data_IF_258843572962
#
_entry.id   IF_258843572962
#
_cell.length_a   1.000
_cell.length_b   1.000
_cell.length_c   1.000
_cell.angle_alpha   90.00
_cell.angle_beta   90.00
_cell.angle_gamma   90.00
#
_symmetry.space_group_name_H-M   'P 1'
#
loop_
_entity.id
_entity.type
_entity.pdbx_description
1 polymer ?
#
# COMPACT_ATOMS: atom_id res chain seq x y z
N UNK A 1 12.54 -15.77 4.26
CA UNK A 1 13.44 -14.81 3.91
C UNK A 1 12.20 -13.87 3.41
N UNK A 2 11.29 -13.97 2.22
CA UNK A 2 10.21 -13.53 1.84
C UNK A 2 9.39 -12.97 2.26
N UNK A 3 8.11 -12.93 3.24
CA UNK A 3 7.63 -12.55 4.30
C UNK A 3 7.90 -11.33 4.86
N UNK A 4 9.15 -11.83 5.77
CA UNK A 4 9.85 -10.76 6.11
C UNK A 4 10.12 -9.54 5.52
N UNK A 5 10.38 -9.80 4.14
CA UNK A 5 10.80 -8.55 3.13
C UNK A 5 9.08 -7.75 2.90
N UNK A 6 8.59 -8.71 2.70
CA UNK A 6 6.64 -8.00 2.64
C UNK A 6 6.29 -7.09 3.02
N UNK A 7 6.49 -7.57 4.97
CA UNK A 7 6.29 -7.15 5.57
C UNK A 7 7.11 -5.71 6.06
N UNK A 8 8.19 -5.35 5.92
CA UNK A 8 8.82 -4.81 6.26
C UNK A 8 9.17 -3.76 5.50
N UNK A 9 8.58 -3.88 4.07
CA UNK A 9 8.44 -3.18 3.16
C UNK A 9 7.36 -2.04 2.63
N UNK A 10 6.17 -3.11 3.06
CA UNK A 10 5.12 -2.36 2.90
C UNK A 10 5.04 -1.59 4.69
N UNK A 11 5.45 -1.79 5.49
CA UNK A 11 5.77 -1.07 6.84
C UNK A 11 6.55 0.47 6.85
N UNK A 12 7.59 0.39 5.62
CA UNK A 12 8.41 1.65 5.12
C UNK A 12 7.61 1.88 4.26
N UNK A 13 7.09 1.49 3.38
CA UNK A 13 6.68 2.26 1.70
C UNK A 13 5.52 3.17 2.31
N UNK A 14 4.42 2.93 2.84
CA UNK A 14 3.23 3.43 3.46
C UNK A 14 3.07 4.32 4.35
N UNK A 15 3.81 4.37 5.29
CA UNK A 15 4.18 5.78 6.27
C UNK A 15 5.24 6.21 5.72
N UNK A 16 6.39 5.56 4.90
CA UNK A 16 7.72 6.72 4.56
C UNK A 16 7.11 7.59 3.55
N UNK A 17 6.58 6.99 2.17
CA UNK A 17 6.53 7.57 0.58
C UNK A 17 4.54 8.20 0.94
N UNK A 18 3.56 7.12 1.21
CA UNK A 18 2.24 8.03 1.42
C UNK A 18 2.22 8.95 2.72
N UNK A 19 2.80 8.35 3.71
CA UNK A 19 2.22 8.99 5.27
C UNK A 19 3.29 10.36 5.13
N UNK A 20 4.56 9.94 5.33
CA UNK A 20 5.32 11.42 4.79
C UNK A 20 5.92 12.15 3.49
N UNK A 21 6.12 11.53 2.57
CA UNK A 21 6.71 11.92 1.67
C UNK A 21 5.64 12.32 0.66
N UNK A 22 4.56 11.83 0.64
CA UNK A 22 2.74 12.47 -0.44
C UNK A 22 2.78 14.35 0.45
N UNK A 23 2.39 14.10 1.64
CA UNK A 23 2.23 15.45 1.92
C UNK A 23 3.06 16.91 1.73
N UNK A 24 4.48 16.23 2.09
CA UNK A 24 5.48 17.12 1.49
C UNK A 24 5.50 17.46 0.65
N UNK A 25 5.62 17.09 -0.87
CA UNK A 25 5.09 17.08 -1.84
C UNK A 25 3.86 18.09 -2.25
N UNK A 26 2.84 17.17 -1.93
CA UNK A 26 1.31 17.74 -2.39
C UNK A 26 1.14 18.89 -1.48
N UNK A 27 1.89 19.11 -0.80
CA UNK A 27 0.88 20.26 0.40
C UNK A 27 2.28 21.17 0.47
N UNK A 28 3.43 20.49 1.06
CA UNK A 28 4.65 21.64 1.50
C UNK A 28 5.06 22.65 0.30
N UNK A 29 5.04 22.45 -0.79
CA UNK A 29 5.00 22.82 -2.35
C UNK A 29 4.35 23.84 -2.36
N UNK A 30 2.88 23.65 -2.55
CA UNK A 30 1.22 24.04 -2.95
C UNK A 30 0.75 24.80 -2.07
N UNK A 31 1.04 24.56 -0.92
CA UNK A 31 -0.48 24.67 0.35
C UNK A 31 -1.48 24.11 0.65
N UNK A 32 -2.20 24.58 1.73
CA UNK A 32 -3.33 23.88 1.81
C UNK A 32 -4.40 24.08 0.52
N UNK A 33 -5.39 23.53 0.34
CA UNK A 33 -5.83 24.06 -0.95
C UNK A 33 -7.90 23.31 -0.48
N UNK A 34 -8.91 23.92 -0.76
CA UNK A 34 -10.39 23.33 -0.79
C UNK A 34 -10.24 22.34 -1.76
N UNK A 35 -11.59 22.37 -2.26
CA UNK A 35 -12.43 21.10 -2.66
C UNK A 35 -11.59 21.25 -4.40
N UNK A 36 -11.48 22.56 -4.83
CA UNK A 36 -11.04 22.22 -6.42
C UNK A 36 -9.45 22.79 -6.49
N UNK A 37 -8.16 21.63 -6.77
CA UNK A 37 -7.00 21.84 -7.25
C UNK A 37 -6.63 22.95 -8.57
N UNK A 38 -5.48 24.04 -7.68
CA UNK A 38 -5.62 24.71 -8.93
C UNK A 38 -3.93 23.98 -9.42
N UNK A 39 -3.80 24.18 -11.01
CA UNK A 39 -2.95 23.16 -11.91
C UNK A 39 -1.48 22.92 -10.96
N UNK A 40 -0.85 23.80 -10.04
CA UNK A 40 0.29 23.25 -9.71
C UNK A 40 -0.26 22.14 -8.64
N UNK A 41 -0.94 22.40 -7.76
CA UNK A 41 -1.46 21.42 -6.68
C UNK A 41 -1.59 19.93 -6.97
N UNK A 42 -2.65 20.07 -8.59
CA UNK A 42 -3.25 18.58 -9.05
C UNK A 42 -1.88 18.09 -9.63
N UNK A 43 -0.76 19.05 -10.16
CA UNK A 43 0.82 18.21 -10.84
C UNK A 43 1.34 17.46 -9.75
N UNK A 44 1.46 18.32 -8.46
CA UNK A 44 1.94 17.53 -7.07
C UNK A 44 1.75 16.80 -6.71
N UNK A 45 0.43 16.55 -6.58
CA UNK A 45 -0.55 15.90 -5.71
C UNK A 45 -0.23 14.46 -6.84
N UNK A 46 -0.59 14.69 -8.11
CA UNK A 46 -0.24 13.56 -9.16
C UNK A 46 1.28 12.88 -9.06
N UNK A 47 1.88 13.78 -9.13
CA UNK A 47 3.80 13.38 -9.21
C UNK A 47 3.69 12.71 -8.12
N UNK A 48 3.69 13.43 -6.70
CA UNK A 48 3.97 11.80 -5.71
C UNK A 48 2.70 10.97 -5.36
N UNK A 49 2.19 11.02 -5.66
CA UNK A 49 1.08 9.63 -6.05
C UNK A 49 1.77 8.94 -6.82
N UNK A 50 2.47 9.39 -8.11
CA UNK A 50 3.31 8.37 -8.84
C UNK A 50 4.18 8.38 -8.12
N UNK A 51 5.16 8.73 -7.43
CA UNK A 51 6.44 8.48 -6.69
C UNK A 51 5.74 6.73 -5.63
N UNK A 52 4.68 7.34 -4.83
CA UNK A 52 4.84 6.34 -3.92
C UNK A 52 4.27 4.86 -4.39
N UNK A 53 2.93 4.66 -5.86
CA UNK A 53 3.10 4.22 -6.94
C UNK A 53 4.08 2.97 -7.03
N UNK A 54 5.17 3.70 -8.01
CA UNK A 54 6.20 3.15 -8.20
C UNK A 54 7.18 2.48 -7.08
N UNK A 55 7.09 3.18 -6.34
CA UNK A 55 8.03 2.97 -5.16
C UNK A 55 7.88 1.30 -3.88
N UNK A 56 6.48 1.26 -4.32
CA UNK A 56 5.00 0.63 -3.92
C UNK A 56 5.34 -0.99 -4.86
N UNK A 57 4.86 -0.71 -6.33
CA UNK A 57 5.36 -1.98 -6.81
C UNK A 57 6.57 -2.62 -7.49
N UNK A 58 7.59 -1.47 -6.89
CA UNK A 58 9.24 -1.74 -7.06
C UNK A 58 9.21 -2.82 -5.78
N UNK A 59 8.85 -2.32 -4.90
CA UNK A 59 8.99 -2.69 -3.85
C UNK A 59 8.61 -4.30 -3.28
N UNK A 60 6.84 -4.41 -3.78
CA UNK A 60 6.31 -5.75 -4.35
C UNK A 60 6.79 -6.80 -4.98
N UNK A 61 6.91 -6.14 -6.46
CA UNK A 61 8.27 -6.93 -7.35
C UNK A 61 9.69 -7.65 -7.12
N UNK A 62 10.07 -6.87 -6.08
CA UNK A 62 11.22 -7.28 -5.37
C UNK A 62 11.27 -8.20 -4.58
N UNK A 63 9.94 -7.96 -3.76
CA UNK A 63 9.75 -9.29 -2.90
C UNK A 63 9.12 -10.59 -3.72
N UNK A 64 8.32 -10.58 -4.83
CA UNK A 64 7.83 -11.73 -5.42
C UNK A 64 9.01 -12.01 -6.47
N UNK A 65 10.06 -11.58 -6.65
CA UNK A 65 11.21 -11.95 -7.22
C UNK A 65 12.08 -13.18 -6.67
N UNK A 66 12.06 -12.93 -5.29
CA UNK A 66 12.38 -13.96 -4.77
C UNK A 66 11.65 -15.61 -4.38
N UNK A 67 10.54 -15.36 -5.06
CA UNK A 67 9.33 -16.35 -5.18
C UNK A 67 9.42 -16.72 -6.14
N UNK A 68 10.83 -16.68 -7.42
CA UNK A 68 11.04 -17.10 -8.54
C UNK A 68 10.48 -16.64 -9.63
N UNK A 69 9.72 -15.96 -9.93
CA UNK A 69 8.69 -15.34 -10.93
C UNK A 69 8.29 -14.01 -11.23
N UNK A 70 9.31 -13.06 -10.68
CA UNK A 70 9.05 -11.95 -11.30
C UNK A 70 10.42 -11.34 -11.68
N UNK A 71 10.66 -9.80 -12.40
CA UNK A 71 11.73 -8.91 -12.19
C UNK A 71 11.17 -7.98 -11.61
N UNK A 72 12.00 -7.60 -11.04
CA UNK A 72 11.93 -6.29 -10.67
C UNK A 72 11.21 -4.86 -10.75
N UNK A 73 11.21 -4.83 -11.96
CA UNK A 73 10.01 -3.51 -12.91
C UNK A 73 8.98 -4.29 -13.81
N UNK A 74 8.85 -5.39 -13.31
CA UNK A 74 7.85 -6.32 -14.46
C UNK A 74 6.47 -5.54 -14.16
N UNK A 75 5.80 -5.76 -15.24
CA UNK A 75 4.32 -4.94 -14.41
C UNK A 75 4.26 -3.48 -13.73
N UNK A 76 5.13 -3.05 -13.55
CA UNK A 76 4.64 -1.42 -12.96
C UNK A 76 3.98 -0.43 -13.51
N UNK A 77 3.86 -1.16 -15.02
CA UNK A 77 2.64 0.10 -16.01
C UNK A 77 0.99 0.22 -15.32
N UNK A 78 0.15 -1.17 -15.17
CA UNK A 78 -0.83 -0.92 -14.57
C UNK A 78 -1.31 0.19 -13.42
N UNK A 79 0.18 0.07 -12.29
CA UNK A 79 -0.06 0.71 -11.04
C UNK A 79 0.41 2.08 -11.61
N UNK A 80 1.26 2.24 -12.72
CA UNK A 80 1.55 4.10 -12.72
C UNK A 80 0.08 4.56 -13.60
N UNK A 81 -0.50 3.56 -14.31
CA UNK A 81 -1.08 4.03 -15.31
C UNK A 81 -2.71 4.20 -14.10
N UNK A 82 -3.43 3.06 -14.28
CA UNK A 82 -4.90 2.75 -13.13
C UNK A 82 -4.94 3.61 -11.87
N UNK A 83 -4.06 3.63 -11.35
CA UNK A 83 -3.75 3.64 -9.39
C UNK A 83 -3.96 5.43 -9.25
N UNK A 84 -3.58 6.35 -10.32
CA UNK A 84 -3.81 8.00 -10.00
C UNK A 84 -4.69 7.91 -10.56
N UNK A 85 -5.49 7.47 -12.12
CA UNK A 85 -6.43 7.62 -12.60
C UNK A 85 -7.71 7.33 -11.46
N UNK A 86 -7.96 6.34 -10.56
CA UNK A 86 -8.83 5.58 -9.84
C UNK A 86 -8.94 6.55 -8.59
N UNK A 87 -7.41 6.82 -7.87
CA UNK A 87 -7.17 7.93 -6.91
C UNK A 87 -8.22 9.23 -7.44
N UNK A 88 -7.68 9.84 -8.53
CA UNK A 88 -8.65 11.29 -9.19
C UNK A 88 -10.08 11.10 -9.15
N UNK A 89 -10.80 9.72 -9.74
CA UNK A 89 -11.58 9.91 -10.05
C UNK A 89 -12.53 9.67 -8.71
N UNK A 90 -12.10 8.74 -7.49
CA UNK A 90 -12.52 8.59 -6.34
C UNK A 90 -12.74 10.89 -5.92
N UNK A 91 -11.33 11.63 -5.68
CA UNK A 91 -10.99 12.59 -5.43
C UNK A 91 -12.59 13.64 -6.25
N UNK A 92 -12.66 13.39 -7.18
CA UNK A 92 -13.48 14.67 -7.74
C UNK A 92 -14.94 14.18 -8.10
N UNK A 93 -15.55 12.96 -8.04
CA UNK A 93 -16.92 12.54 -7.62
C UNK A 93 -17.12 12.34 -6.47
N UNK A 94 -16.55 11.82 -5.54
CA UNK A 94 -16.70 11.88 -3.98
C UNK A 94 -15.72 12.60 -3.17
N UNK A 95 -15.16 12.81 -3.60
CA UNK A 95 -14.03 13.80 -2.48
C UNK A 95 -13.21 13.25 -1.43
N UNK A 96 -12.63 13.24 -0.71
CA UNK A 96 -12.48 13.16 0.41
C UNK A 96 -13.22 11.84 1.43
N UNK A 97 -12.62 11.03 1.71
CA UNK A 97 -11.76 10.38 1.98
C UNK A 97 -11.90 9.48 0.75
N UNK A 98 -12.34 9.17 -0.31
CA UNK A 98 -12.64 8.23 -1.69
C UNK A 98 -11.88 8.00 -2.21
N UNK A 99 -10.62 9.03 -2.47
CA UNK A 99 -9.41 9.40 -3.22
C UNK A 99 -8.91 8.07 -2.63
N UNK A 100 -8.17 7.91 -1.07
CA UNK A 100 -7.89 6.67 -0.53
C UNK A 100 -8.31 5.51 -0.74
N UNK A 101 -9.72 5.69 -0.45
CA UNK A 101 -10.33 4.09 -0.65
C UNK A 101 -10.34 3.61 -2.00
N UNK A 102 -10.38 4.18 -2.90
CA UNK A 102 -10.22 4.15 -4.52
C UNK A 102 -8.87 3.89 -4.72
N UNK A 103 -7.83 4.39 -4.54
CA UNK A 103 -5.98 3.98 -4.29
C UNK A 103 -6.19 2.82 -3.99
N UNK A 104 -6.37 2.56 -2.62
CA UNK A 104 -6.38 1.24 -2.26
C UNK A 104 -6.51 -0.34 -3.04
N UNK A 105 -8.10 -0.10 -2.99
CA UNK A 105 -8.85 -0.57 -3.77
C UNK A 105 -8.35 -1.09 -5.55
N UNK A 106 -7.55 0.21 -6.17
CA UNK A 106 -6.95 -0.41 -7.51
C UNK A 106 -5.68 -0.96 -7.42
N UNK A 107 -4.54 -0.75 -6.06
CA UNK A 107 -3.56 -1.53 -5.47
C UNK A 107 -4.07 -3.06 -5.40
N UNK A 108 -4.89 -3.22 -5.02
CA UNK A 108 -5.70 -4.74 -4.52
C UNK A 108 -6.15 -5.56 -6.05
N UNK A 109 -7.05 -4.71 -6.78
CA UNK A 109 -6.89 -5.33 -8.22
C UNK A 109 -6.18 -5.37 -8.79
N UNK A 110 -5.22 -4.66 -8.95
CA UNK A 110 -4.03 -4.86 -9.95
C UNK A 110 -3.06 -6.20 -9.41
N UNK A 111 -3.27 -5.99 -8.00
CA UNK A 111 -2.29 -7.08 -7.22
C UNK A 111 -3.00 -8.69 -7.36
N UNK A 112 -4.60 -8.37 -7.78
CA UNK A 112 -5.32 -9.65 -7.24
C UNK A 112 -4.95 -10.09 -9.11
N UNK A 113 -5.02 -9.43 -9.98
CA UNK A 113 -4.69 -10.05 -11.51
C UNK A 113 -3.32 -10.51 -11.76
N UNK A 114 -2.44 -9.58 -11.41
CA UNK A 114 -0.71 -9.73 -11.91
C UNK A 114 -0.07 -10.81 -10.81
N UNK A 115 -1.02 -11.56 -9.54
CA UNK A 115 -0.55 -12.27 -8.59
C UNK A 115 -1.00 -13.60 -9.02
N UNK A 116 -2.45 -13.75 -9.42
CA UNK A 116 -2.97 -14.27 -9.95
C UNK A 116 -2.33 -15.80 -10.42
N UNK A 117 -1.01 -16.18 -11.30
CA UNK A 117 -0.41 -17.00 -11.70
C UNK A 117 0.28 -17.38 -10.44
N UNK A 118 0.67 -17.25 -9.28
CA UNK A 118 1.82 -17.04 -8.57
C UNK A 118 1.14 -17.85 -7.23
N UNK A 119 -0.45 -18.44 -7.44
CA UNK A 119 -1.11 -18.50 -6.03
C UNK A 119 -1.67 -19.90 -6.49
N UNK A 120 -1.85 -20.80 -4.87
CA UNK A 120 -2.47 -21.86 -5.40
C UNK A 120 -4.41 -21.91 -5.59
N UNK A 121 -5.16 -20.78 -5.12
CA UNK A 121 -6.50 -20.60 -5.70
C UNK A 121 -6.58 -19.06 -6.19
N UNK A 122 -6.34 -19.25 -7.27
CA UNK A 122 -6.89 -17.98 -8.01
C UNK A 122 -8.08 -16.82 -7.71
N UNK A 123 -9.36 -17.60 -7.78
CA UNK A 123 -10.54 -17.04 -7.36
C UNK A 123 -10.49 -16.44 -5.91
N UNK A 124 -10.13 -17.35 -4.39
CA UNK A 124 -9.99 -17.00 -3.27
C UNK A 124 -8.80 -15.70 -3.22
N UNK A 125 -8.04 -15.97 -3.97
CA UNK A 125 -6.88 -14.88 -3.83
C UNK A 125 -7.36 -13.30 -4.71
N UNK A 126 -7.92 -13.63 -5.32
CA UNK A 126 -8.83 -11.96 -5.99
C UNK A 126 -9.45 -11.79 -4.73
N UNK A 127 -10.38 -12.26 -4.06
CA UNK A 127 -10.90 -11.86 -2.87
C UNK A 127 -10.25 -11.33 -1.82
N UNK A 128 -9.29 -11.98 -1.60
CA UNK A 128 -8.55 -11.69 -0.33
C UNK A 128 -7.43 -10.30 -0.46
N UNK A 129 -7.49 -10.26 -2.06
CA UNK A 129 -6.99 -9.08 -2.57
C UNK A 129 -7.69 -7.87 -2.37
N UNK A 130 -8.96 -7.81 -2.48
CA UNK A 130 -9.74 -6.44 -3.05
C UNK A 130 -10.42 -6.50 -0.78
N UNK A 131 -10.68 -7.61 -0.25
CA UNK A 131 -10.86 -7.34 0.81
C UNK A 131 -10.17 -6.98 1.96
N UNK A 132 -8.62 -7.49 1.64
CA UNK A 132 -7.26 -7.07 2.42
C UNK A 132 -7.36 -5.20 2.07
N UNK A 133 -7.17 -5.06 0.88
CA UNK A 133 -7.18 -3.53 0.24
C UNK A 133 -8.00 -2.54 1.00
N UNK A 134 -9.19 -2.82 0.69
CA UNK A 134 -10.67 -2.07 1.57
C UNK A 134 -10.25 -2.62 2.99
N UNK A 135 -10.18 -2.86 3.84
CA UNK A 135 -9.55 -3.15 5.19
C UNK A 135 -8.04 -2.13 5.35
N UNK A 136 -7.95 -1.90 4.87
CA UNK A 136 -6.51 -1.17 5.16
C UNK A 136 -7.49 -0.26 4.77
N UNK A 137 -7.91 0.47 3.69
CA UNK A 137 -8.56 1.59 3.41
C UNK A 137 -9.21 2.30 4.55
N UNK A 138 -10.02 1.42 5.18
CA UNK A 138 -11.03 1.40 6.15
C UNK A 138 -10.33 1.76 7.05
N UNK A 139 -9.64 1.08 7.67
CA UNK A 139 -8.75 1.10 8.85
C UNK A 139 -7.91 2.59 8.84
N UNK A 140 -7.38 3.01 7.79
CA UNK A 140 -6.63 4.19 7.78
C UNK A 140 -7.80 5.36 7.55
N UNK A 141 -8.50 5.18 7.21
CA UNK A 141 -9.57 6.62 7.02
C UNK A 141 -10.12 6.73 8.71
N UNK A 142 -10.71 5.71 8.91
CA UNK A 142 -11.39 5.57 10.41
C UNK A 142 -10.36 6.37 11.33
N UNK A 143 -9.07 5.92 11.64
CA UNK A 143 -8.02 6.32 11.98
C UNK A 143 -7.61 7.14 12.34
N UNK A 144 -7.33 7.69 11.16
CA UNK A 144 -7.03 9.04 10.24
C UNK A 144 -8.00 10.28 10.36
N UNK A 145 -9.07 9.86 10.43
CA UNK A 145 -10.51 10.82 10.38
C UNK A 145 -10.43 11.37 11.67
N UNK A 146 -10.14 9.95 12.75
CA UNK A 146 -10.65 10.14 14.40
C UNK A 146 -9.62 11.05 14.88
N UNK A 147 -8.46 10.81 14.43
CA UNK A 147 -7.52 11.34 14.91
C UNK A 147 -7.23 12.60 14.45
N UNK A 148 -7.92 12.91 13.00
CA UNK A 148 -7.74 14.55 12.58
C UNK A 148 -8.60 15.29 13.48
N UNK A 149 -10.18 14.79 13.64
CA UNK A 149 -10.90 15.21 14.50
C UNK A 149 -10.40 16.01 16.13
N UNK A 150 -10.05 14.81 16.61
CA UNK A 150 -9.86 14.74 18.10
C UNK A 150 -8.27 15.30 18.66
N UNK A 151 -7.13 15.07 17.65
CA UNK A 151 -5.98 16.30 17.98
C UNK A 151 -5.12 16.81 17.13
N UNK A 152 -5.57 16.85 15.68
CA UNK A 152 -4.76 17.12 14.59
C UNK A 152 -5.57 18.27 13.98
N UNK A 153 -6.83 18.63 14.29
CA UNK A 153 -7.90 19.97 13.02
C UNK A 153 -7.43 20.97 13.55
N UNK A 154 -6.32 21.51 14.44
CA UNK A 154 -6.44 23.04 14.86
C UNK A 154 -4.94 23.13 14.55
N UNK A 155 -3.99 21.89 14.44
CA UNK A 155 -2.94 22.34 13.62
C UNK A 155 -3.19 23.10 12.31
N UNK A 156 -1.61 23.98 11.95
CA UNK A 156 -1.54 24.51 10.65
C UNK A 156 -0.65 24.21 9.51
N UNK A 157 -1.32 24.32 8.07
CA UNK A 157 -0.02 24.07 6.80
C UNK A 157 -0.05 22.59 6.95
N UNK A 158 1.87 21.92 6.54
CA UNK A 158 1.78 20.93 6.40
C UNK A 158 2.51 20.30 7.32
N UNK A 159 1.99 20.40 8.80
CA UNK A 159 1.90 19.63 9.70
C UNK A 159 0.55 19.03 10.33
N UNK A 160 -0.43 19.40 9.68
CA UNK A 160 -1.56 19.37 10.00
C UNK A 160 -1.72 17.94 9.11
N UNK A 161 -0.88 17.87 7.73
CA UNK A 161 -0.88 17.24 6.43
C UNK A 161 -0.47 15.95 6.90
N UNK A 162 0.47 16.47 7.18
CA UNK A 162 2.04 15.21 7.83
C UNK A 162 1.08 14.28 8.63
N UNK A 163 0.36 15.06 10.14
CA UNK A 163 0.00 13.77 11.08
C UNK A 163 -1.20 13.48 10.56
N UNK A 164 -1.78 14.05 9.40
CA UNK A 164 -3.31 13.16 8.73
C UNK A 164 -3.09 12.13 8.24
N UNK A 165 -2.19 12.34 6.98
CA UNK A 165 -1.80 11.20 6.55
C UNK A 165 -0.61 10.35 7.01
N UNK A 166 0.03 10.47 7.94
CA UNK A 166 0.74 9.46 9.19
C UNK A 166 -0.26 8.48 9.59
N UNK A 167 -1.21 9.10 10.26
CA UNK A 167 -2.29 8.54 11.59
C UNK A 167 -3.44 7.44 10.22
N UNK A 168 -3.77 8.04 9.11
CA UNK A 168 -3.88 7.40 7.95
C UNK A 168 -2.99 6.26 7.76
N UNK A 169 -1.76 5.97 7.12
CA UNK A 169 -1.00 5.38 6.11
C UNK A 169 -0.78 4.40 7.02
N UNK A 170 -0.22 4.73 8.41
CA UNK A 170 0.42 3.78 9.68
C UNK A 170 -0.73 2.08 9.94
N UNK A 171 -1.85 2.91 10.05
CA UNK A 171 -2.49 1.31 10.42
C UNK A 171 -2.81 0.70 8.99
N UNK A 172 -3.04 1.82 7.78
CA UNK A 172 -3.09 0.95 6.32
C UNK A 172 -1.88 -0.06 5.84
N UNK A 173 -0.97 0.37 6.66
CA UNK A 173 0.91 -0.33 6.72
C UNK A 173 0.12 -1.69 7.40
N UNK A 174 -0.02 -1.77 8.82
CA UNK A 174 -0.02 -2.50 9.12
C UNK A 174 -1.10 -4.04 8.90
N UNK A 175 -2.09 -3.29 8.52
CA UNK A 175 -3.23 -4.31 7.90
C UNK A 175 -2.68 -4.99 6.04
N UNK A 176 -1.92 -4.44 5.64
CA UNK A 176 -1.41 -4.61 4.13
C UNK A 176 -0.63 -5.37 4.40
N UNK A 177 0.51 -5.32 5.70
CA UNK A 177 1.53 -6.02 5.64
C UNK A 177 1.33 -7.39 6.61
N UNK A 178 0.59 -7.63 7.73
CA UNK A 178 -0.05 -8.47 8.40
C UNK A 178 -1.07 -9.38 8.11
N UNK A 179 -2.34 -8.83 7.37
CA UNK A 179 -3.18 -9.40 6.61
C UNK A 179 -2.89 -10.03 6.07
N UNK A 180 -1.54 -10.00 4.36
CA UNK A 180 -1.22 -10.50 3.56
C UNK A 180 0.09 -11.96 3.46
N UNK A 181 0.51 -10.98 5.02
CA UNK A 181 1.44 -11.72 4.88
C UNK A 181 0.68 -13.17 5.60
N UNK A 182 -0.23 -13.44 6.31
CA UNK A 182 -0.86 -14.86 6.77
C UNK A 182 -1.56 -15.32 5.17
N UNK A 183 -1.91 -14.45 4.53
CA UNK A 183 -2.60 -15.01 3.03
C UNK A 183 -1.43 -15.42 1.96
N UNK A 184 -0.57 -14.85 2.09
CA UNK A 184 0.91 -15.48 1.42
C UNK A 184 1.35 -16.63 1.91
N UNK A 185 1.42 -16.49 2.99
CA UNK A 185 1.86 -17.95 4.11
C UNK A 185 1.28 -19.09 3.62
N UNK A 186 -0.30 -18.77 2.71
CA UNK A 186 -0.89 -20.05 2.62
C UNK A 186 -1.10 -20.28 0.86
N UNK A 187 -1.25 -18.94 0.00
CA UNK A 187 -1.69 -18.82 -1.15
C UNK A 187 -0.72 -19.26 -1.85
N UNK A 188 0.97 -18.78 -1.54
CA UNK A 188 1.91 -18.66 -2.88
C UNK A 188 2.34 -20.37 -3.13
N UNK A 189 2.79 -20.24 -4.35
CA UNK A 189 2.96 -21.55 -4.36
C UNK A 189 5.26 -21.35 -4.42
N UNK A 190 5.47 -21.53 -3.72
CA UNK A 190 6.85 -21.22 -3.30
C UNK A 190 7.46 -22.81 -3.53
N UNK A 191 8.61 -22.87 -4.94
CA UNK A 191 8.65 -24.24 -4.98
C UNK A 191 9.71 -24.95 -4.40
N UNK A 192 10.32 -24.17 -3.41
CA UNK A 192 11.26 -24.73 -2.23
C UNK A 192 10.26 -24.73 -1.10
N UNK A 193 9.06 -25.43 -0.97
CA UNK A 193 8.82 -26.13 0.09
C UNK A 193 9.25 -26.94 1.15
N UNK A 194 10.46 -27.39 0.70
CA UNK A 194 11.25 -28.19 1.33
C UNK A 194 12.47 -27.70 2.04
N UNK A 195 12.78 -26.55 1.65
CA UNK A 195 13.83 -25.83 2.65
C UNK A 195 13.26 -24.36 3.66
N UNK A 196 12.62 -24.14 3.63
CA UNK A 196 11.60 -23.59 4.71
C UNK A 196 10.90 -24.47 6.11
N UNK A 197 10.81 -25.49 5.57
CA UNK A 197 10.32 -26.59 6.94
C UNK A 197 11.80 -27.07 7.53
N UNK A 198 12.76 -26.93 6.53
CA UNK A 198 14.44 -27.41 6.89
C UNK A 198 14.77 -26.44 8.23
N UNK A 199 15.17 -25.32 7.65
CA UNK A 199 15.26 -23.88 8.86
C UNK A 199 14.50 -24.38 9.72
N UNK A 200 12.95 -24.12 10.08
CA UNK A 200 12.22 -23.86 11.19
C UNK A 200 12.42 -25.73 12.15
N UNK A 201 12.89 -26.41 11.43
CA UNK A 201 12.85 -28.03 11.95
C UNK A 201 14.54 -27.87 12.90
N UNK A 202 15.18 -27.28 12.05
CA UNK A 202 16.62 -27.30 12.54
C UNK A 202 17.07 -26.45 13.65
N UNK A 203 16.08 -25.16 13.50
CA UNK A 203 16.16 -24.41 14.93
C UNK A 203 15.51 -24.73 16.43
N UNK A 204 14.28 -26.11 16.11
CA UNK A 204 14.38 -27.23 17.12
C UNK A 204 14.87 -28.28 17.62
N UNK A 205 15.70 -28.57 16.37
CA UNK A 205 16.36 -29.59 17.00
C UNK A 205 17.63 -29.66 17.60
N UNK A 206 18.09 -28.27 17.55
CA UNK A 206 19.68 -27.91 18.42
C UNK A 206 19.07 -27.16 19.96
N UNK A 207 18.00 -27.61 20.59
CA UNK A 207 17.35 -27.17 22.01
C UNK A 207 17.01 -28.74 22.56
N UNK A 208 17.53 -29.67 22.10
CA UNK A 208 17.50 -31.00 22.96
C UNK A 208 18.67 -31.71 23.16
#
# INVERSE_FOLDING_TARGET
MFLKKWVTGNLVIYPGLLGFLHPLIAHGFTGDHDRLLTTPQFIMHTISILIFVFFLARMQNKTFEMAGKKKTLSNIWPFLFFTPWVFWLGYYTLFVPFDILFMFLSIGIINAIQLKPLVKSPTKWIWQCILGYLLAAIAGIIIGLSAYLRYYKNFQGVSRDLATWLSISIPAAFVVAYYFRYILRVQIRIEDHESIISEENTHFSKVA
#
